data_IF_003941547107
#
_entry.id   IF_003941547107
#
_cell.length_a   1.000
_cell.length_b   1.000
_cell.length_c   1.000
_cell.angle_alpha   90.00
_cell.angle_beta   90.00
_cell.angle_gamma   90.00
#
_symmetry.space_group_name_H-M   'P 1'
#
loop_
_entity.id
_entity.type
_entity.pdbx_description
1 polymer ?
#
# COMPACT_ATOMS: atom_id res chain seq x y z
N UNK A 1 50.40 -24.49 -36.70
CA UNK A 1 49.80 -24.38 -35.66
C UNK A 1 49.57 -25.16 -35.10
N UNK A 2 49.51 -25.86 -34.00
CA UNK A 2 49.64 -26.81 -33.03
C UNK A 2 48.43 -27.09 -32.27
N UNK A 3 47.65 -28.49 -32.64
CA UNK A 3 46.29 -29.09 -32.17
C UNK A 3 46.11 -28.48 -30.75
N UNK A 4 46.97 -29.04 -29.81
CA UNK A 4 46.75 -28.64 -28.53
C UNK A 4 47.08 -27.31 -28.18
N UNK A 5 47.41 -26.12 -29.02
CA UNK A 5 47.40 -25.20 -28.94
C UNK A 5 45.84 -24.40 -29.11
N UNK A 6 45.46 -25.07 -30.06
CA UNK A 6 43.71 -24.38 -30.78
C UNK A 6 43.08 -25.28 -29.33
N UNK A 7 43.31 -26.15 -28.80
CA UNK A 7 42.31 -26.83 -27.53
C UNK A 7 42.37 -25.92 -26.48
N UNK A 8 43.59 -25.44 -25.98
CA UNK A 8 43.77 -24.70 -24.97
C UNK A 8 43.78 -23.44 -25.30
N UNK A 9 43.59 -23.06 -26.12
CA UNK A 9 42.72 -21.41 -26.38
C UNK A 9 41.28 -21.07 -26.37
N UNK A 10 40.49 -22.40 -26.79
CA UNK A 10 39.57 -22.39 -26.81
C UNK A 10 38.87 -23.07 -25.23
N UNK A 11 39.14 -23.62 -24.64
CA UNK A 11 38.90 -24.21 -23.46
C UNK A 11 39.40 -22.69 -22.13
N UNK A 12 40.42 -22.29 -22.41
CA UNK A 12 40.56 -21.08 -21.60
C UNK A 12 39.93 -19.72 -22.14
N UNK A 13 39.28 -19.91 -23.67
CA UNK A 13 38.31 -18.55 -23.98
C UNK A 13 36.73 -19.10 -23.17
N UNK A 14 36.11 -20.26 -23.28
CA UNK A 14 34.74 -20.86 -22.51
C UNK A 14 34.93 -20.27 -21.10
N UNK A 15 35.98 -20.52 -20.46
CA UNK A 15 36.17 -20.58 -19.28
C UNK A 15 36.48 -18.96 -18.51
N UNK A 16 36.66 -18.01 -19.38
CA UNK A 16 36.50 -16.72 -18.99
C UNK A 16 35.29 -15.95 -19.57
N UNK A 17 34.89 -16.74 -20.63
CA UNK A 17 33.11 -16.35 -21.05
C UNK A 17 32.01 -17.17 -19.81
N UNK A 18 32.51 -17.94 -19.27
CA UNK A 18 31.43 -18.82 -18.40
C UNK A 18 31.84 -18.01 -17.17
N UNK A 19 33.00 -17.48 -16.63
CA UNK A 19 33.37 -16.71 -15.43
C UNK A 19 32.46 -15.00 -16.10
N UNK A 20 32.50 -14.75 -16.85
CA UNK A 20 32.08 -13.42 -17.69
C UNK A 20 30.16 -13.61 -17.02
N UNK A 21 29.81 -14.75 -17.90
CA UNK A 21 28.47 -14.51 -17.74
C UNK A 21 28.01 -14.85 -16.24
N UNK A 22 28.74 -15.87 -15.44
CA UNK A 22 28.33 -15.65 -13.98
C UNK A 22 28.41 -14.38 -12.97
N UNK A 23 29.53 -13.95 -13.45
CA UNK A 23 29.81 -12.26 -12.91
C UNK A 23 28.49 -11.29 -13.22
N UNK A 24 28.03 -11.38 -13.95
CA UNK A 24 27.05 -10.41 -15.25
C UNK A 24 26.08 -10.88 -14.34
N UNK A 25 25.53 -12.59 -14.07
CA UNK A 25 24.38 -12.74 -13.79
C UNK A 25 24.37 -12.37 -11.83
N UNK A 26 25.51 -12.43 -11.30
CA UNK A 26 25.78 -12.00 -10.03
C UNK A 26 25.67 -10.30 -10.06
N UNK A 27 26.07 -9.58 -10.63
CA UNK A 27 26.01 -8.39 -10.67
C UNK A 27 24.48 -7.60 -11.04
N UNK A 28 23.73 -8.52 -12.04
CA UNK A 28 22.67 -8.20 -12.51
C UNK A 28 21.66 -8.52 -11.03
N UNK A 29 21.75 -10.06 -10.31
CA UNK A 29 21.23 -9.98 -9.49
C UNK A 29 20.87 -9.03 -8.19
N UNK A 30 22.47 -8.44 -7.79
CA UNK A 30 22.91 -7.63 -6.66
C UNK A 30 22.41 -6.26 -6.72
N UNK A 31 22.43 -5.94 -8.42
CA UNK A 31 21.72 -4.48 -8.73
C UNK A 31 20.25 -4.55 -8.65
N UNK A 32 19.60 -5.66 -8.87
CA UNK A 32 17.96 -5.79 -8.78
C UNK A 32 17.67 -5.70 -7.35
N UNK A 33 18.08 -6.66 -6.24
CA UNK A 33 18.48 -6.94 -5.05
C UNK A 33 18.40 -5.24 -4.54
N UNK A 34 19.49 -4.72 -4.66
CA UNK A 34 19.76 -3.13 -4.54
C UNK A 34 18.39 -2.12 -4.78
N UNK A 35 18.40 -1.55 -5.83
CA UNK A 35 17.36 -1.32 -6.35
C UNK A 35 15.56 -1.95 -5.85
N UNK A 36 15.35 -3.00 -5.30
CA UNK A 36 14.65 -3.23 -4.49
C UNK A 36 14.59 -2.92 -3.13
N UNK A 37 15.47 -2.52 -2.49
CA UNK A 37 16.03 -2.32 -1.16
C UNK A 37 15.61 -0.64 -1.00
N UNK A 38 16.48 -0.04 -2.01
CA UNK A 38 15.94 1.58 -2.16
C UNK A 38 14.23 1.74 -1.90
N UNK A 39 13.52 0.53 -3.02
CA UNK A 39 12.11 1.09 -2.93
C UNK A 39 11.20 0.41 -1.62
N UNK A 40 12.14 -0.31 -1.06
CA UNK A 40 11.72 -0.60 -0.01
C UNK A 40 11.78 0.38 1.01
N UNK A 41 12.70 0.96 1.56
CA UNK A 41 13.64 1.86 2.23
C UNK A 41 12.61 3.51 1.88
N UNK A 42 12.76 3.53 0.86
CA UNK A 42 11.40 4.88 0.32
C UNK A 42 10.04 4.54 1.03
N UNK A 43 9.09 3.26 0.49
CA UNK A 43 8.12 2.83 1.09
C UNK A 43 7.78 2.98 2.31
N UNK A 44 9.33 2.41 3.42
CA UNK A 44 9.09 2.47 4.62
C UNK A 44 9.20 3.82 5.12
N UNK A 45 9.59 4.83 4.61
CA UNK A 45 10.09 6.06 5.14
C UNK A 45 8.76 6.97 4.63
N UNK A 46 7.90 6.85 3.74
CA UNK A 46 7.05 7.29 3.15
C UNK A 46 5.71 6.91 4.33
N UNK A 47 5.59 5.56 4.83
CA UNK A 47 4.86 4.89 5.68
C UNK A 47 5.30 5.06 7.42
N UNK A 48 6.57 5.85 7.78
CA UNK A 48 7.06 6.69 9.20
C UNK A 48 6.39 7.95 9.09
N UNK A 49 6.19 8.74 7.35
CA UNK A 49 5.66 10.28 7.55
C UNK A 49 4.13 10.25 7.75
N UNK A 50 3.44 9.08 7.24
CA UNK A 50 2.46 9.04 7.36
C UNK A 50 1.72 8.66 8.68
N UNK A 51 2.36 7.54 9.50
CA UNK A 51 2.07 7.18 10.50
C UNK A 51 2.37 8.74 11.88
N UNK A 52 3.21 9.62 11.32
CA UNK A 52 3.28 10.78 12.21
C UNK A 52 2.03 11.76 11.98
N UNK A 53 1.87 11.48 10.79
CA UNK A 53 0.39 12.55 10.19
C UNK A 53 -0.92 11.98 10.93
N UNK A 54 -0.70 10.76 10.74
CA UNK A 54 -2.19 10.05 11.61
C UNK A 54 -2.19 10.35 13.32
N UNK A 55 -0.72 9.44 13.81
CA UNK A 55 -0.91 10.11 15.31
C UNK A 55 -1.07 11.48 15.55
N UNK A 56 -0.75 12.51 14.73
CA UNK A 56 -0.96 13.90 14.78
C UNK A 56 -2.41 14.15 15.18
N UNK A 57 -3.06 13.53 13.99
CA UNK A 57 -4.52 13.32 13.46
C UNK A 57 -5.39 12.71 14.69
N UNK A 58 -5.11 11.70 15.20
CA UNK A 58 -5.43 11.05 16.50
C UNK A 58 -5.78 12.05 17.94
N UNK A 59 -4.40 12.87 17.85
CA UNK A 59 -4.21 13.55 19.02
C UNK A 59 -5.33 14.42 19.10
N UNK A 60 -5.33 15.19 17.53
CA UNK A 60 -6.30 16.33 17.69
C UNK A 60 -7.72 15.92 17.59
N UNK A 61 -8.08 15.05 17.40
CA UNK A 61 -9.74 14.44 16.92
C UNK A 61 -9.69 14.13 18.63
N UNK A 62 -8.79 13.22 19.52
CA UNK A 62 -8.94 12.86 20.72
C UNK A 62 -9.30 14.44 21.47
N UNK A 63 -8.81 15.16 21.50
CA UNK A 63 -8.89 16.14 21.98
C UNK A 63 -10.27 17.01 22.15
N UNK A 64 -10.06 16.78 20.61
CA UNK A 64 -12.07 17.49 20.14
C UNK A 64 -13.24 16.60 20.87
N UNK A 65 -12.75 15.51 21.02
CA UNK A 65 -13.85 14.97 21.78
C UNK A 65 -13.81 14.91 23.27
N UNK A 66 -12.85 15.49 23.76
CA UNK A 66 -12.42 15.79 24.95
C UNK A 66 -13.18 17.05 25.88
N UNK A 67 -12.87 17.95 25.01
CA UNK A 67 -13.56 19.22 25.00
C UNK A 67 -15.03 19.50 24.66
N UNK A 68 -15.38 18.85 23.74
CA UNK A 68 -16.72 18.60 23.28
C UNK A 68 -17.67 17.45 23.03
N UNK A 69 -17.56 16.97 24.30
CA UNK A 69 -18.70 15.40 24.74
C UNK A 69 -19.72 15.93 24.86
N UNK A 70 -20.55 16.22 23.23
CA UNK A 70 -21.68 16.21 23.45
C UNK A 70 -21.94 15.07 21.93
N UNK A 71 -23.80 14.88 21.95
CA UNK A 71 -23.89 14.37 21.10
C UNK A 71 -24.22 14.72 19.80
N UNK A 72 -23.08 15.63 19.23
CA UNK A 72 -23.40 16.48 17.65
C UNK A 72 -22.93 16.27 16.73
N UNK A 73 -23.37 16.48 15.91
CA UNK A 73 -22.78 15.70 14.32
C UNK A 73 -21.20 16.21 13.99
N UNK A 74 -20.70 17.12 14.57
CA UNK A 74 -18.92 17.08 14.27
C UNK A 74 -18.44 15.79 15.31
N UNK A 75 -19.20 15.65 16.80
CA UNK A 75 -18.33 14.56 17.98
C UNK A 75 -18.35 13.32 17.32
N UNK A 76 -19.74 12.45 16.84
CA UNK A 76 -19.66 11.52 16.05
C UNK A 76 -18.60 11.50 14.79
N UNK A 77 -18.70 12.92 13.85
CA UNK A 77 -17.54 12.31 12.94
C UNK A 77 -16.47 12.44 13.29
N UNK A 78 -16.13 12.92 14.28
CA UNK A 78 -14.55 12.96 15.27
C UNK A 78 -14.38 11.70 15.67
N UNK A 79 -15.65 10.65 16.44
CA UNK A 79 -15.24 9.15 16.42
C UNK A 79 -14.92 8.40 15.29
N UNK A 80 -16.22 8.99 14.09
CA UNK A 80 -15.38 7.93 12.68
C UNK A 80 -14.27 7.75 12.46
N UNK A 81 -13.92 9.30 12.14
CA UNK A 81 -12.36 9.40 11.68
C UNK A 81 -11.15 9.12 12.81
N UNK A 82 -11.85 9.36 13.91
CA UNK A 82 -10.25 8.78 15.05
C UNK A 82 -10.55 6.68 14.95
N UNK A 83 -11.88 6.50 14.37
CA UNK A 83 -11.83 4.78 14.06
C UNK A 83 -11.12 4.44 12.53
N UNK A 84 -10.41 4.93 11.69
CA UNK A 84 -9.96 5.30 10.57
C UNK A 84 -8.52 5.57 10.97
N UNK A 85 -8.12 6.83 11.22
CA UNK A 85 -7.04 7.15 11.74
C UNK A 85 -6.39 6.24 12.56
N UNK A 86 -6.90 5.54 13.49
CA UNK A 86 -6.28 4.37 14.29
C UNK A 86 -6.30 3.34 13.73
N UNK A 87 -6.99 2.73 12.87
CA UNK A 87 -6.93 1.80 12.03
C UNK A 87 -5.41 1.76 10.92
N UNK A 88 -5.63 3.09 10.07
CA UNK A 88 -4.14 3.56 9.39
C UNK A 88 -2.74 3.62 10.36
N UNK A 89 -2.94 4.17 11.43
CA UNK A 89 -1.78 4.23 12.01
C UNK A 89 -1.02 2.98 12.23
N UNK A 90 -2.47 1.58 13.10
CA UNK A 90 -1.93 0.55 13.22
C UNK A 90 -1.54 -0.18 11.95
N UNK A 91 -2.09 -0.20 11.07
CA UNK A 91 -1.72 -0.50 9.34
C UNK A 91 -0.30 -0.34 8.68
N UNK A 92 -0.14 1.10 9.21
CA UNK A 92 1.47 1.52 9.15
C UNK A 92 2.35 1.45 9.68
N UNK A 93 2.46 0.77 10.90
CA UNK A 93 3.15 0.47 11.96
C UNK A 93 2.94 -1.01 11.58
N UNK A 94 2.11 -1.86 11.05
CA UNK A 94 2.06 -3.13 10.72
C UNK A 94 3.37 -3.54 9.44
N UNK A 95 3.35 -2.70 8.65
CA UNK A 95 3.91 -2.21 7.22
C UNK A 95 5.57 -2.34 7.87
N UNK A 96 5.56 -0.96 8.35
CA UNK A 96 7.06 -0.59 8.87
C UNK A 96 7.56 -2.05 9.13
N UNK A 97 7.41 -2.56 10.80
CA UNK A 97 7.70 -4.00 11.23
C UNK A 97 7.94 -4.82 9.96
N UNK A 98 7.45 -5.09 9.45
CA UNK A 98 7.51 -6.07 7.93
C UNK A 98 8.17 -5.86 7.12
N UNK A 99 8.76 -4.34 6.79
CA UNK A 99 9.88 -4.09 6.01
C UNK A 99 10.61 -4.21 6.73
N UNK A 100 11.01 -3.67 8.16
CA UNK A 100 12.19 -3.84 9.01
C UNK A 100 12.68 -5.40 8.83
N UNK A 101 11.76 -6.41 9.01
CA UNK A 101 12.47 -7.81 9.14
C UNK A 101 12.77 -8.59 7.66
N UNK A 102 12.94 -7.71 6.33
CA UNK A 102 13.47 -7.96 5.45
C UNK A 102 14.26 -8.74 5.34
N UNK A 103 14.54 -9.91 4.86
CA UNK A 103 15.93 -10.24 5.27
C UNK A 103 16.68 -10.67 4.05
N UNK A 104 17.42 -9.44 3.41
CA UNK A 104 18.20 -9.52 2.29
C UNK A 104 18.93 -10.38 1.82
N UNK A 105 19.19 -11.14 2.71
CA UNK A 105 20.22 -12.56 2.84
C UNK A 105 19.91 -13.91 2.32
N UNK A 106 18.60 -13.65 2.40
CA UNK A 106 17.81 -15.09 2.10
C UNK A 106 17.64 -15.08 0.29
N UNK A 107 17.23 -16.96 -0.03
CA UNK A 107 17.35 -16.86 -1.61
C UNK A 107 16.13 -15.85 -2.22
N UNK A 108 16.61 -15.83 -3.14
CA UNK A 108 15.85 -14.68 -3.96
C UNK A 108 14.21 -15.25 -4.10
N UNK A 109 13.73 -16.29 -4.27
CA UNK A 109 12.34 -16.51 -3.95
C UNK A 109 11.83 -16.65 -2.84
N UNK A 110 12.45 -16.26 -1.59
CA UNK A 110 12.10 -16.19 -0.21
C UNK A 110 11.60 -14.61 -0.33
N UNK A 111 12.62 -14.06 -0.70
CA UNK A 111 12.44 -12.25 -0.68
C UNK A 111 11.57 -12.35 -1.54
N UNK A 112 11.15 -12.28 -2.84
CA UNK A 112 10.04 -12.56 -3.97
C UNK A 112 9.06 -12.47 -3.08
N UNK A 113 8.78 -13.60 -1.85
CA UNK A 113 7.69 -14.14 -1.52
C UNK A 113 7.31 -12.65 0.42
N UNK A 114 8.00 -12.10 0.36
CA UNK A 114 8.46 -11.17 1.51
C UNK A 114 7.62 -10.04 0.65
N UNK A 115 8.09 -9.65 -0.15
CA UNK A 115 8.02 -8.64 -1.49
C UNK A 115 6.21 -8.66 -1.55
N UNK A 116 5.74 -9.85 -1.86
CA UNK A 116 4.44 -10.36 -2.23
C UNK A 116 3.57 -9.81 -0.98
N UNK A 117 4.11 -10.42 -0.14
CA UNK A 117 3.50 -9.50 1.24
C UNK A 117 3.06 -8.47 1.93
N UNK A 118 4.12 -7.64 1.43
CA UNK A 118 4.23 -6.64 1.67
C UNK A 118 3.14 -5.89 0.93
N UNK A 119 3.34 -6.22 -0.41
CA UNK A 119 2.21 -5.87 -1.68
C UNK A 119 0.84 -5.62 -1.06
N UNK A 120 0.66 -7.01 -0.86
CA UNK A 120 -0.92 -7.29 -0.52
C UNK A 120 -1.55 -6.60 0.63
N UNK A 121 -0.59 -6.67 1.65
CA UNK A 121 -1.18 -5.82 2.77
C UNK A 121 -0.92 -4.29 2.42
N UNK A 122 -0.21 -3.52 1.30
CA UNK A 122 -0.24 -2.20 1.07
C UNK A 122 -1.46 -2.57 0.69
N UNK A 123 -2.04 -2.85 -0.27
CA UNK A 123 -3.32 -3.22 -0.87
C UNK A 123 -4.19 -3.49 0.10
N UNK A 124 -4.31 -4.11 0.74
CA UNK A 124 -5.20 -4.34 2.02
C UNK A 124 -5.49 -3.03 2.98
N UNK A 125 -4.64 -2.47 3.40
CA UNK A 125 -4.42 -1.31 4.27
C UNK A 125 -5.19 0.01 3.91
N UNK A 126 -4.83 0.29 1.68
CA UNK A 126 -5.41 0.98 0.92
C UNK A 126 -6.90 0.51 1.01
N UNK A 127 -7.25 -0.23 1.03
CA UNK A 127 -8.55 -0.74 0.95
C UNK A 127 -9.41 -0.15 2.24
N UNK A 128 -8.58 -0.50 3.51
CA UNK A 128 -9.20 -0.39 4.66
C UNK A 128 -9.44 1.12 4.91
N UNK A 129 -8.49 2.14 3.82
CA UNK A 129 -8.39 3.75 4.03
C UNK A 129 -9.74 4.30 3.34
N UNK A 130 -9.53 3.42 2.13
CA UNK A 130 -11.08 4.05 1.09
C UNK A 130 -12.05 3.81 1.57
N UNK A 131 -12.66 2.92 2.11
CA UNK A 131 -13.80 2.33 3.14
C UNK A 131 -13.98 3.33 4.23
N UNK A 132 -12.93 4.65 4.19
CA UNK A 132 -13.76 6.09 4.87
C UNK A 132 -14.41 6.80 3.96
N UNK A 133 -14.14 6.75 2.57
CA UNK A 133 -14.63 7.46 1.45
C UNK A 133 -16.00 7.98 1.47
N UNK A 134 -17.04 6.83 1.65
CA UNK A 134 -18.88 7.36 2.52
C UNK A 134 -18.53 8.11 3.16
N UNK A 135 -17.81 8.13 3.97
CA UNK A 135 -17.81 8.89 5.01
C UNK A 135 -17.71 10.30 5.12
N UNK A 136 -17.69 11.06 3.41
CA UNK A 136 -16.70 12.21 3.32
C UNK A 136 -17.58 13.76 4.06
N UNK A 137 -19.23 13.35 4.55
CA UNK A 137 -19.52 14.42 5.07
C UNK A 137 -18.94 14.59 6.73
N UNK A 138 -18.66 13.19 7.23
CA UNK A 138 -17.37 13.47 8.54
C UNK A 138 -16.72 14.42 8.67
N UNK A 139 -15.37 14.67 7.50
CA UNK A 139 -14.63 15.49 7.31
C UNK A 139 -15.33 17.27 6.92
N UNK A 140 -16.05 17.17 6.64
CA UNK A 140 -17.09 18.04 6.58
C UNK A 140 -17.33 18.88 8.10
N UNK A 141 -18.30 18.14 8.01
CA UNK A 141 -18.66 18.70 9.83
C UNK A 141 -17.66 18.93 10.69
N UNK A 142 -16.80 17.96 10.73
CA UNK A 142 -15.42 18.20 11.89
C UNK A 142 -14.90 19.75 11.65
N UNK A 143 -14.40 19.57 9.97
CA UNK A 143 -14.11 20.56 9.33
C UNK A 143 -14.30 22.05 9.52
N UNK A 144 -15.42 22.05 9.54
CA UNK A 144 -16.48 23.31 9.36
C UNK A 144 -16.31 23.66 11.23
N UNK A 145 -16.59 22.77 11.78
CA UNK A 145 -16.41 23.25 13.37
C UNK A 145 -15.08 23.55 14.36
N UNK A 146 -13.96 22.88 14.02
CA UNK A 146 -12.50 22.89 14.32
C UNK A 146 -12.09 24.38 13.54
N UNK A 147 -12.67 24.23 12.03
CA UNK A 147 -11.34 25.88 11.70
C UNK A 147 -12.70 27.35 11.44
N UNK A 148 -14.03 27.08 11.64
CA UNK A 148 -14.81 28.00 11.82
C UNK A 148 -15.68 27.82 12.96
N UNK A 149 -15.61 27.27 14.06
CA UNK A 149 -16.19 27.10 15.02
C UNK A 149 -18.03 27.15 14.48
N UNK A 150 -17.92 26.68 13.71
CA UNK A 150 -19.86 26.34 13.27
C UNK A 150 -20.18 25.02 13.05
N UNK A 151 -21.22 24.51 13.75
CA UNK A 151 -21.87 23.66 13.46
C UNK A 151 -22.35 23.50 12.25
N UNK A 152 -21.65 23.53 11.07
CA UNK A 152 -22.71 23.29 10.11
C UNK A 152 -24.12 22.23 9.80
N UNK A 153 -23.86 21.42 10.69
CA UNK A 153 -25.36 20.50 10.46
C UNK A 153 -26.57 20.88 10.80
N UNK A 154 -26.14 21.95 11.99
CA UNK A 154 -27.53 23.00 13.12
C UNK A 154 -27.60 23.74 11.85
N UNK A 155 -27.04 24.32 10.47
CA UNK A 155 -27.43 24.81 9.36
C UNK A 155 -28.22 23.94 7.92
N UNK A 156 -28.31 23.06 8.58
CA UNK A 156 -28.42 22.59 7.30
C UNK A 156 -29.95 21.90 7.23
N UNK A 157 -30.73 22.16 5.79
CA UNK A 157 -32.02 21.71 5.81
C UNK A 157 -32.01 20.57 5.84
N UNK A 158 -33.41 20.11 6.22
CA UNK A 158 -33.58 18.46 6.27
C UNK A 158 -33.40 17.49 4.74
N UNK A 159 -33.58 18.26 4.10
CA UNK A 159 -33.80 17.71 2.31
C UNK A 159 -32.26 17.76 1.96
N UNK A 160 -31.65 18.61 2.57
CA UNK A 160 -30.19 18.13 2.62
C UNK A 160 -29.44 16.98 3.15
N UNK A 161 -29.78 17.28 4.69
CA UNK A 161 -29.68 16.10 5.19
C UNK A 161 -30.03 14.64 4.84
N UNK A 162 -31.17 14.55 4.06
CA UNK A 162 -31.22 13.34 3.39
C UNK A 162 -30.76 13.11 2.02
N UNK A 163 -30.48 14.05 1.57
CA UNK A 163 -29.50 14.25 0.28
C UNK A 163 -28.11 13.23 0.26
N UNK A 164 -27.25 14.15 1.39
CA UNK A 164 -26.38 13.85 1.93
C UNK A 164 -25.82 12.06 2.46
N UNK A 165 -27.40 12.08 3.52
CA UNK A 165 -27.20 10.59 3.66
C UNK A 165 -27.41 9.66 2.65
N UNK A 166 -28.20 9.35 1.58
CA UNK A 166 -28.52 8.92 0.99
C UNK A 166 -27.07 8.77 -0.26
N UNK A 167 -26.48 9.83 -0.54
CA UNK A 167 -24.94 9.78 -1.28
C UNK A 167 -24.14 8.82 -0.59
N UNK A 168 -24.30 9.36 0.90
CA UNK A 168 -23.22 8.44 1.74
C UNK A 168 -23.59 7.01 1.40
N UNK A 169 -24.62 6.79 1.56
CA UNK A 169 -24.72 5.21 1.64
C UNK A 169 -24.86 4.75 0.12
N UNK A 170 -24.86 5.41 -1.00
CA UNK A 170 -24.54 4.81 -2.58
C UNK A 170 -23.13 4.83 -2.86
N UNK A 171 -22.67 5.75 -2.28
CA UNK A 171 -20.66 5.88 -2.25
C UNK A 171 -20.29 4.47 -1.45
N UNK A 172 -21.12 4.16 -0.19
CA UNK A 172 -20.65 2.99 0.40
C UNK A 172 -21.12 1.57 -0.15
N UNK A 173 -22.49 1.51 -1.20
CA UNK A 173 -22.29 0.46 -2.17
C UNK A 173 -21.29 0.38 -3.28
N UNK A 174 -20.93 1.62 -3.79
CA UNK A 174 -20.15 1.60 -4.94
C UNK A 174 -18.98 1.49 -4.76
N UNK A 175 -18.00 2.12 -3.90
CA UNK A 175 -16.86 1.69 -2.77
C UNK A 175 -16.81 0.90 -2.80
N UNK A 176 -17.70 -0.35 -1.94
CA UNK A 176 -17.68 -1.46 -1.51
C UNK A 176 -17.40 -2.77 -2.37
N UNK A 177 -18.14 -2.34 -3.31
CA UNK A 177 -18.35 -3.01 -4.66
C UNK A 177 -17.17 -2.92 -5.79
N UNK A 178 -16.38 -2.11 -5.85
CA UNK A 178 -15.11 -1.65 -6.34
C UNK A 178 -13.54 -2.38 -5.41
N UNK A 179 -14.02 -2.32 -4.47
CA UNK A 179 -12.92 -2.06 -3.53
C UNK A 179 -12.81 -4.19 -3.08
N UNK A 180 -14.30 -4.83 -3.44
CA UNK A 180 -14.15 -6.34 -3.16
C UNK A 180 -14.10 -6.68 -5.15
N UNK A 181 -13.54 -5.98 -5.89
CA UNK A 181 -13.02 -6.53 -7.26
C UNK A 181 -11.44 -5.86 -7.58
N UNK A 182 -10.94 -5.18 -6.68
CA UNK A 182 -9.52 -4.73 -5.93
C UNK A 182 -8.74 -6.00 -5.61
N UNK A 183 -8.22 -6.91 -6.20
CA UNK A 183 -7.43 -7.88 -5.81
C UNK A 183 -6.68 -8.60 -6.75
N UNK A 184 -5.58 -9.42 -6.30
CA UNK A 184 -4.46 -9.77 -7.06
C UNK A 184 -5.19 -11.02 -8.25
N UNK A 185 -5.93 -11.58 -7.75
CA UNK A 185 -6.76 -12.39 -8.27
C UNK A 185 -6.96 -11.95 -9.49
N UNK A 186 -8.06 -10.51 -9.38
CA UNK A 186 -8.72 -9.71 -10.55
C UNK A 186 -7.58 -8.78 -11.41
N UNK A 187 -6.61 -9.29 -11.49
CA UNK A 187 -5.61 -8.90 -11.85
C UNK A 187 -5.23 -8.96 -13.45
N UNK A 188 -5.89 -9.60 -13.97
CA UNK A 188 -6.21 -9.48 -15.38
C UNK A 188 -7.07 -8.41 -15.85
N UNK A 189 -7.72 -7.82 -15.35
CA UNK A 189 -8.76 -6.58 -15.87
C UNK A 189 -7.98 -5.47 -15.73
N UNK A 190 -8.06 -4.35 -17.11
CA UNK A 190 -7.09 -3.70 -16.99
C UNK A 190 -6.95 -2.71 -16.14
N UNK A 191 -8.18 -1.97 -15.35
CA UNK A 191 -8.04 -0.92 -14.89
C UNK A 191 -7.95 -1.51 -13.26
N UNK A 192 -8.16 -2.79 -12.86
CA UNK A 192 -7.86 -3.53 -11.75
C UNK A 192 -5.73 -3.25 -11.41
N UNK A 193 -5.49 -3.95 -12.58
CA UNK A 193 -3.74 -4.00 -12.94
C UNK A 193 -3.35 -2.24 -12.43
N UNK A 194 -3.88 -1.47 -13.16
CA UNK A 194 -3.76 0.33 -13.40
C UNK A 194 -3.47 0.54 -11.64
N UNK A 195 -4.83 0.49 -11.13
CA UNK A 195 -4.91 1.11 -9.61
C UNK A 195 -3.92 0.20 -9.18
N UNK A 196 -3.69 -1.19 -8.68
CA UNK A 196 -2.60 -1.66 -8.07
C UNK A 196 -1.55 -1.86 -8.19
N UNK A 197 -0.72 -1.29 -9.46
CA UNK A 197 0.20 -0.30 -9.98
C UNK A 197 0.60 0.77 -9.19
N UNK A 198 -0.31 1.55 -9.26
CA UNK A 198 -0.54 2.66 -8.47
C UNK A 198 -0.45 2.96 -7.14
N UNK A 199 -0.74 2.05 -6.64
CA UNK A 199 -1.16 1.55 -5.33
C UNK A 199 0.28 1.43 -4.78
N UNK A 200 0.53 0.15 -5.18
CA UNK A 200 1.64 -0.35 -4.97
C UNK A 200 3.12 -0.47 -5.76
N UNK A 201 3.03 0.20 -6.55
CA UNK A 201 4.61 0.65 -7.53
C UNK A 201 4.51 -0.47 -8.91
N UNK A 202 4.62 -0.24 -10.14
CA UNK A 202 4.78 -1.10 -10.99
C UNK A 202 5.64 -2.27 -11.34
N UNK A 203 6.80 -2.00 -10.73
CA UNK A 203 7.85 -3.16 -10.63
C UNK A 203 7.33 -4.04 -9.49
N UNK A 204 6.98 -4.02 -8.46
CA UNK A 204 6.76 -4.72 -6.97
C UNK A 204 5.54 -5.06 -7.54
N UNK A 205 4.72 -5.07 -8.67
CA UNK A 205 3.32 -5.75 -9.14
C UNK A 205 3.96 -6.74 -9.95
N UNK A 206 4.63 -6.61 -11.09
CA UNK A 206 5.46 -7.13 -11.74
C UNK A 206 6.17 -8.66 -11.07
N UNK A 207 6.58 -8.52 -9.87
CA UNK A 207 7.15 -9.32 -9.55
C UNK A 207 5.94 -10.52 -8.57
N UNK A 208 5.17 -9.66 -8.11
CA UNK A 208 3.96 -9.84 -7.42
C UNK A 208 3.01 -11.16 -8.24
N UNK A 209 2.71 -10.60 -9.53
CA UNK A 209 2.44 -11.41 -10.54
C UNK A 209 3.22 -12.51 -10.87
N UNK A 210 4.12 -12.40 -11.33
CA UNK A 210 5.11 -13.50 -11.54
C UNK A 210 4.73 -14.82 -10.30
N UNK A 211 4.77 -14.59 -8.54
CA UNK A 211 5.06 -15.21 -7.82
C UNK A 211 3.55 -15.89 -7.79
N UNK A 212 2.45 -15.22 -8.18
CA UNK A 212 0.85 -15.53 -8.15
C UNK A 212 0.76 -16.67 -9.24
N UNK A 213 1.14 -16.40 -10.76
CA UNK A 213 1.33 -17.14 -11.33
C UNK A 213 2.33 -18.78 -11.26
N UNK A 214 2.91 -19.03 -10.47
CA UNK A 214 3.73 -19.89 -10.09
C UNK A 214 3.09 -20.87 -9.46
N UNK A 215 2.56 -19.97 -8.02
CA UNK A 215 1.53 -21.07 -6.92
C UNK A 215 0.55 -21.28 -7.95
N UNK A 216 -0.02 -20.55 -8.98
CA UNK A 216 -1.63 -21.07 -9.86
C UNK A 216 -1.14 -22.15 -10.61
N UNK A 217 0.04 -22.29 -11.26
CA UNK A 217 -0.01 -23.60 -12.21
C UNK A 217 1.02 -24.90 -11.31
N UNK A 218 1.28 -24.86 -9.86
CA UNK A 218 1.43 -26.04 -9.06
C UNK A 218 -0.06 -26.66 -8.41
N UNK A 219 -1.06 -25.77 -8.63
CA UNK A 219 -2.32 -26.50 -8.47
C UNK A 219 -3.19 -27.13 -9.16
#
# INVERSE_FOLDING_TARGET
>A
MNLDNIKNTWQQQNSVNESAITINQSLLSETKVNNQMKELNAMKWARIIESAAFFFIIVLLGQYIANNFSASAPSISALILSVFSIAGLVGNIGQIVHIANVDYAKPISQLQKDVYRLCSHKLQLTKLLLMSAPFYMAYVFIGFDVLFEIDLYAHLEQHMVWFYSVSSLLLLIITSCVLAKLNYTNIATPWVKRTIAFIVGERLVNMAQFINNIDSTDS
#
